data_IF_574536623796
#
_entry.id   IF_574536623796
#
_cell.length_a   1.000
_cell.length_b   1.000
_cell.length_c   1.000
_cell.angle_alpha   90.00
_cell.angle_beta   90.00
_cell.angle_gamma   90.00
#
_symmetry.space_group_name_H-M   'P 1'
#
loop_
_entity.id
_entity.type
_entity.pdbx_description
1 polymer ?
#
# COMPACT_ATOMS: atom_id res chain seq x y z
N UNK A 1 2.36 -27.02 12.91
CA UNK A 1 2.39 -25.57 12.92
C UNK A 1 3.77 -25.44 14.30
N UNK A 2 3.03 -24.98 14.98
CA UNK A 2 3.73 -24.67 16.08
C UNK A 2 5.27 -25.13 16.69
N UNK A 3 4.99 -26.10 16.80
CA UNK A 3 6.39 -27.29 16.91
C UNK A 3 7.53 -27.06 15.77
N UNK A 4 7.02 -27.21 14.17
CA UNK A 4 7.69 -25.90 13.40
C UNK A 4 8.40 -24.68 13.84
N UNK A 5 7.38 -24.30 13.89
CA UNK A 5 8.08 -22.73 14.38
C UNK A 5 8.57 -22.57 15.45
N UNK A 6 8.90 -23.65 16.24
CA UNK A 6 9.75 -23.43 17.27
C UNK A 6 11.21 -23.65 16.54
N UNK A 7 11.33 -24.96 16.10
CA UNK A 7 12.92 -25.61 15.52
C UNK A 7 13.07 -24.26 14.94
N UNK A 8 12.07 -24.07 13.60
CA UNK A 8 12.79 -22.85 12.83
C UNK A 8 13.33 -21.40 13.39
N UNK A 9 12.72 -20.94 14.72
CA UNK A 9 12.86 -19.54 15.98
C UNK A 9 14.05 -19.86 16.12
N UNK A 10 15.00 -21.18 16.42
CA UNK A 10 15.92 -21.47 17.36
C UNK A 10 16.79 -21.84 16.32
N UNK A 11 16.87 -21.88 15.02
CA UNK A 11 17.90 -22.04 14.32
C UNK A 11 18.49 -23.95 14.13
N UNK A 12 17.23 -24.33 14.54
CA UNK A 12 17.27 -25.75 14.81
C UNK A 12 17.55 -26.99 13.12
N UNK A 13 16.68 -26.14 12.54
CA UNK A 13 16.70 -26.85 11.27
C UNK A 13 17.97 -26.23 10.10
N UNK A 14 18.79 -27.25 9.39
CA UNK A 14 19.09 -27.16 8.60
C UNK A 14 18.77 -26.56 7.03
N UNK A 15 19.52 -25.19 6.81
CA UNK A 15 18.97 -24.51 5.94
C UNK A 15 18.24 -25.27 4.22
N UNK A 16 19.03 -26.34 3.93
CA UNK A 16 18.59 -27.18 2.83
C UNK A 16 17.34 -27.87 3.13
N UNK A 17 17.19 -28.11 4.53
CA UNK A 17 15.59 -28.75 4.87
C UNK A 17 15.03 -27.50 4.82
N UNK A 18 14.65 -26.34 5.28
CA UNK A 18 13.90 -25.26 5.09
C UNK A 18 13.94 -24.87 3.33
N UNK A 19 14.58 -25.11 3.02
CA UNK A 19 14.82 -24.50 1.16
C UNK A 19 13.56 -25.39 0.58
N UNK A 20 13.84 -26.71 0.74
CA UNK A 20 12.85 -27.94 0.66
C UNK A 20 11.76 -28.10 0.99
N UNK A 21 11.31 -27.28 2.13
CA UNK A 21 10.35 -27.22 2.45
C UNK A 21 9.26 -25.99 1.94
N UNK A 22 10.00 -25.10 1.87
CA UNK A 22 9.43 -24.36 1.39
C UNK A 22 8.97 -24.70 -0.41
N UNK A 23 9.82 -24.88 -0.87
CA UNK A 23 10.02 -25.43 -2.12
C UNK A 23 8.80 -26.16 -2.41
N UNK A 24 8.35 -27.38 -1.66
CA UNK A 24 7.07 -28.09 -1.55
C UNK A 24 6.04 -27.45 -1.26
N UNK A 25 6.18 -26.41 -0.32
CA UNK A 25 4.74 -25.49 -0.26
C UNK A 25 4.43 -24.40 -1.02
N UNK A 26 5.15 -24.05 -1.70
CA UNK A 26 5.03 -22.99 -2.56
C UNK A 26 4.50 -24.13 -4.40
N UNK A 27 4.95 -25.31 -4.70
CA UNK A 27 4.40 -26.11 -5.49
C UNK A 27 3.30 -26.31 -5.21
N UNK A 28 2.44 -26.62 -4.05
CA UNK A 28 1.38 -26.82 -3.47
C UNK A 28 0.39 -25.53 -4.15
N UNK A 29 1.18 -24.54 -3.49
CA UNK A 29 0.39 -23.13 -3.36
C UNK A 29 0.36 -22.80 -5.02
N UNK A 30 1.18 -23.18 -5.89
CA UNK A 30 1.46 -22.64 -7.82
C UNK A 30 0.22 -23.73 -7.99
N UNK A 31 0.08 -25.17 -7.42
CA UNK A 31 -0.72 -25.92 -8.22
C UNK A 31 -2.35 -25.76 -7.55
N UNK A 32 -2.34 -25.09 -6.34
CA UNK A 32 -3.69 -25.09 -5.91
C UNK A 32 -4.24 -23.67 -6.48
N UNK A 33 -3.33 -22.56 -6.43
CA UNK A 33 -3.87 -21.23 -6.86
C UNK A 33 -3.86 -21.20 -8.49
N UNK A 34 -3.26 -22.00 -9.01
CA UNK A 34 -3.44 -21.17 -10.63
C UNK A 34 -3.41 -22.31 -12.21
N UNK A 35 -3.52 -23.82 -11.04
CA UNK A 35 -3.73 -25.20 -11.74
C UNK A 35 -2.67 -25.62 -12.76
N UNK A 36 -2.91 -27.02 -12.81
CA UNK A 36 -1.68 -27.38 -14.12
C UNK A 36 -1.76 -27.69 -15.39
N UNK A 37 -2.87 -27.04 -15.94
CA UNK A 37 -3.33 -27.37 -17.32
C UNK A 37 -3.74 -25.79 -17.58
N UNK A 38 -3.78 -25.19 -18.94
CA UNK A 38 -3.78 -24.16 -19.33
C UNK A 38 -5.65 -23.96 -19.30
N UNK A 39 -6.28 -25.10 -19.47
CA UNK A 39 -7.91 -24.84 -19.48
C UNK A 39 -7.92 -25.25 -17.53
N UNK A 40 -7.82 -25.45 -16.83
CA UNK A 40 -7.29 -25.00 -15.24
C UNK A 40 -6.81 -23.99 -15.30
N UNK A 41 -5.86 -23.43 -15.50
CA UNK A 41 -5.57 -21.45 -15.39
C UNK A 41 -6.98 -20.66 -16.03
N UNK A 42 -7.03 -20.96 -16.64
CA UNK A 42 -7.78 -20.15 -17.41
C UNK A 42 -9.50 -20.17 -16.76
N UNK A 43 -9.96 -21.26 -16.32
CA UNK A 43 -10.94 -21.84 -15.25
C UNK A 43 -10.76 -20.96 -13.93
N UNK A 44 -9.68 -21.24 -13.62
CA UNK A 44 -9.47 -20.46 -12.00
C UNK A 44 -9.56 -18.73 -12.30
N UNK A 45 -8.98 -18.42 -13.29
CA UNK A 45 -8.59 -17.06 -13.83
C UNK A 45 -10.43 -16.90 -13.88
N UNK A 46 -10.91 -17.12 -14.57
CA UNK A 46 -12.38 -16.76 -14.58
C UNK A 46 -13.39 -16.95 -13.31
N UNK A 47 -13.00 -17.95 -12.99
CA UNK A 47 -13.50 -18.08 -11.15
C UNK A 47 -13.30 -16.80 -10.21
N UNK A 48 -12.09 -16.35 -10.10
CA UNK A 48 -11.23 -15.35 -9.57
C UNK A 48 -11.71 -13.86 -9.78
N UNK A 49 -11.87 -13.87 -11.21
CA UNK A 49 -12.64 -12.38 -11.85
C UNK A 49 -14.11 -12.52 -11.41
N UNK A 50 -15.05 -13.71 -11.17
CA UNK A 50 -16.12 -13.38 -10.92
C UNK A 50 -16.03 -13.11 -9.24
N UNK A 51 -15.28 -13.70 -8.45
CA UNK A 51 -15.45 -13.56 -7.01
C UNK A 51 -14.74 -12.08 -6.82
N UNK A 52 -14.17 -11.41 -7.59
CA UNK A 52 -13.84 -9.94 -7.35
C UNK A 52 -14.67 -9.07 -7.84
N UNK A 53 -16.04 -9.52 -8.72
CA UNK A 53 -16.89 -8.89 -8.90
C UNK A 53 -18.11 -8.56 -7.87
N UNK A 54 -18.07 -10.12 -7.14
CA UNK A 54 -19.39 -9.91 -5.91
C UNK A 54 -18.66 -10.13 -4.28
N UNK A 55 -17.50 -9.94 -4.74
CA UNK A 55 -17.32 -9.87 -3.24
C UNK A 55 -17.24 -8.43 -2.60
N UNK A 56 -17.25 -7.95 -1.03
CA UNK A 56 -16.71 -6.43 -1.19
C UNK A 56 -15.66 -6.32 -1.27
N UNK A 57 -15.34 -4.88 -1.46
CA UNK A 57 -14.39 -4.13 -1.99
C UNK A 57 -12.86 -4.78 -1.07
N UNK A 58 -12.65 -5.07 0.40
CA UNK A 58 -11.81 -5.71 0.72
C UNK A 58 -12.61 -6.86 1.47
N UNK A 59 -11.72 -7.33 2.18
CA UNK A 59 -11.73 -8.62 2.77
C UNK A 59 -10.64 -8.72 4.05
N UNK A 60 -10.89 -9.02 5.17
CA UNK A 60 -10.16 -9.79 6.20
C UNK A 60 -9.19 -8.45 6.01
N UNK A 61 -9.55 -6.89 6.11
CA UNK A 61 -8.28 -5.87 6.38
C UNK A 61 -7.88 -5.69 8.23
N UNK A 62 -8.44 -6.42 9.09
CA UNK A 62 -7.78 -6.52 10.06
C UNK A 62 -6.90 -7.26 10.26
N UNK A 63 -6.95 -8.48 9.38
CA UNK A 63 -5.78 -9.75 9.69
C UNK A 63 -4.59 -9.23 8.89
N UNK A 64 -4.62 -8.10 7.74
CA UNK A 64 -3.47 -7.73 6.66
C UNK A 64 -2.85 -6.68 7.88
N UNK A 65 -3.57 -6.08 8.53
CA UNK A 65 -3.10 -4.71 9.42
C UNK A 65 -2.17 -5.68 10.42
N UNK A 66 -2.71 -6.82 10.93
CA UNK A 66 -2.05 -7.64 12.11
C UNK A 66 -0.89 -7.94 11.46
N UNK A 67 -0.80 -8.58 10.50
CA UNK A 67 0.40 -8.76 9.76
C UNK A 67 1.02 -7.76 9.18
N UNK A 68 0.92 -6.54 8.91
CA UNK A 68 2.19 -5.71 8.51
C UNK A 68 2.13 -4.54 9.44
N UNK A 69 1.47 -3.98 10.41
CA UNK A 69 1.46 -2.92 10.68
C UNK A 69 2.00 -3.49 12.87
N UNK A 70 1.37 -4.30 12.55
CA UNK A 70 1.42 -4.30 14.85
C UNK A 70 2.96 -4.10 15.08
N UNK A 71 3.72 -4.05 14.01
CA UNK A 71 5.56 -3.32 15.05
C UNK A 71 5.19 -2.19 15.44
N UNK A 72 6.05 -2.35 16.51
CA UNK A 72 6.30 -0.76 16.66
C UNK A 72 6.41 -0.07 15.72
N UNK A 73 5.98 1.89 15.91
CA UNK A 73 6.71 2.81 15.43
C UNK A 73 8.35 2.64 14.62
N UNK A 74 9.38 2.45 16.23
CA UNK A 74 10.54 2.24 16.02
C UNK A 74 11.29 0.80 15.78
N UNK A 75 10.17 -0.15 15.20
CA UNK A 75 10.73 -1.18 14.22
C UNK A 75 11.19 -0.50 12.82
N UNK A 76 10.26 0.00 12.26
CA UNK A 76 9.92 0.44 10.89
C UNK A 76 10.80 1.81 10.69
N UNK A 77 10.88 2.63 11.73
CA UNK A 77 12.32 4.05 12.33
C UNK A 77 13.87 3.28 11.63
N UNK A 78 13.84 1.64 12.17
CA UNK A 78 15.31 1.00 11.71
C UNK A 78 15.08 0.54 10.24
N UNK A 79 14.66 -0.76 10.00
CA UNK A 79 14.64 -1.12 8.89
C UNK A 79 14.21 -0.06 7.24
N UNK A 80 13.54 1.58 7.71
CA UNK A 80 13.22 1.81 6.28
C UNK A 80 13.99 3.32 5.94
N UNK A 81 14.27 3.63 5.03
CA UNK A 81 15.14 4.89 5.15
C UNK A 81 14.32 5.85 5.81
N UNK A 82 15.03 7.30 5.40
CA UNK A 82 14.45 8.34 6.57
C UNK A 82 12.86 9.03 6.12
N UNK A 83 12.23 8.82 4.56
CA UNK A 83 11.03 9.41 4.56
C UNK A 83 9.85 7.76 4.77
N UNK A 84 10.28 6.64 5.32
CA UNK A 84 9.83 6.21 5.95
C UNK A 84 8.87 5.17 5.07
N UNK A 85 9.35 4.97 3.84
CA UNK A 85 9.14 4.39 2.31
C UNK A 85 8.73 2.66 2.73
N UNK A 86 7.55 2.62 3.22
CA UNK A 86 7.12 0.53 3.16
C UNK A 86 6.27 0.54 1.72
N UNK A 87 6.99 0.43 0.74
CA UNK A 87 6.76 0.35 -0.21
C UNK A 87 8.23 0.29 -1.61
N UNK A 88 8.18 -0.58 -2.65
CA UNK A 88 9.23 -0.74 -3.54
C UNK A 88 10.13 1.07 -3.53
N UNK A 89 11.23 0.66 -3.89
CA UNK A 89 12.25 1.93 -4.53
C UNK A 89 12.72 1.94 -5.72
N UNK A 90 13.04 2.95 -6.02
CA UNK A 90 13.91 2.87 -7.55
C UNK A 90 15.26 3.26 -7.23
N UNK A 91 16.13 2.04 -7.68
CA UNK A 91 17.30 2.11 -7.64
C UNK A 91 18.20 2.54 -8.80
N UNK A 92 18.00 3.76 -9.66
CA UNK A 92 18.48 4.26 -11.09
C UNK A 92 19.88 4.38 -10.57
N UNK A 93 19.82 5.56 -9.95
CA UNK A 93 21.48 6.53 -9.48
C UNK A 93 21.70 6.29 -7.98
N UNK A 94 20.21 6.07 -7.07
CA UNK A 94 20.68 6.05 -5.98
C UNK A 94 21.79 5.34 -4.97
N UNK A 95 22.32 5.15 -4.05
CA UNK A 95 23.69 4.86 -3.67
C UNK A 95 23.28 4.50 -2.30
N UNK A 96 22.50 4.86 -1.76
CA UNK A 96 21.73 4.08 -0.27
C UNK A 96 19.84 4.24 -0.20
N UNK A 97 19.76 3.73 0.64
CA UNK A 97 17.78 3.68 0.69
C UNK A 97 17.51 4.97 0.49
N UNK A 98 18.20 6.28 1.55
CA UNK A 98 17.24 7.50 1.48
C UNK A 98 16.95 7.71 -0.16
N UNK A 99 18.19 8.03 -0.73
CA UNK A 99 18.04 8.36 -2.41
C UNK A 99 17.05 7.74 -3.12
N UNK A 100 17.12 5.97 -2.75
CA UNK A 100 16.11 5.62 -3.39
C UNK A 100 15.05 5.66 -3.39
N UNK A 101 14.50 6.04 -2.20
CA UNK A 101 13.08 6.38 -1.43
C UNK A 101 12.59 7.68 -2.32
N UNK A 102 13.96 8.68 -2.57
CA UNK A 102 13.20 10.30 -2.72
C UNK A 102 12.89 9.85 -4.37
N UNK A 103 13.56 9.38 -4.87
CA UNK A 103 13.94 8.70 -6.53
C UNK A 103 12.56 8.26 -7.05
N UNK A 104 12.18 7.17 -6.21
CA UNK A 104 10.93 6.62 -6.69
C UNK A 104 9.79 7.78 -5.61
N UNK A 105 10.13 8.12 -4.81
CA UNK A 105 8.71 9.78 -4.59
C UNK A 105 8.97 10.66 -5.44
N UNK A 106 10.14 10.78 -6.24
CA UNK A 106 9.67 11.63 -7.40
C UNK A 106 9.29 11.41 -8.44
N UNK A 107 9.80 10.05 -9.01
CA UNK A 107 8.74 9.30 -10.02
C UNK A 107 7.16 8.90 -9.71
N UNK A 108 7.08 9.11 -9.11
CA UNK A 108 5.41 8.55 -8.64
C UNK A 108 4.82 10.30 -8.27
N UNK A 109 5.23 11.26 -8.10
CA UNK A 109 4.75 12.42 -8.37
C UNK A 109 4.36 13.02 -9.93
N UNK A 110 5.77 12.52 -10.25
CA UNK A 110 6.00 13.04 -11.77
C UNK A 110 4.54 12.31 -12.71
N UNK A 111 4.57 10.76 -12.64
CA UNK A 111 3.52 9.89 -13.25
C UNK A 111 2.22 10.38 -12.64
N UNK A 112 1.98 10.32 -11.54
CA UNK A 112 0.73 11.03 -11.41
C UNK A 112 0.27 12.65 -12.03
N UNK A 113 1.07 13.53 -12.41
CA UNK A 113 1.00 14.92 -12.77
C UNK A 113 0.64 15.77 -11.83
N UNK A 114 1.40 15.45 -10.24
CA UNK A 114 1.07 16.09 -9.52
C UNK A 114 1.50 17.76 -9.74
N UNK A 115 0.62 18.73 -9.46
CA UNK A 115 0.52 19.91 -9.93
C UNK A 115 0.62 20.72 -8.16
N UNK A 116 1.10 21.64 -7.82
CA UNK A 116 1.12 22.70 -6.91
C UNK A 116 -0.75 23.82 -6.87
N UNK A 117 -1.25 23.28 -5.88
CA UNK A 117 -3.00 23.89 -6.09
C UNK A 117 -3.72 23.03 -6.34
N UNK A 118 -3.28 21.50 -6.49
CA UNK A 118 -4.31 20.65 -6.70
C UNK A 118 -5.02 19.72 -4.86
N UNK A 119 -6.07 19.45 -5.18
CA UNK A 119 -6.53 18.69 -4.13
C UNK A 119 -6.12 17.24 -4.20
N UNK A 120 -5.46 16.79 -3.39
CA UNK A 120 -4.82 15.23 -3.14
C UNK A 120 -5.39 14.46 -2.45
N UNK A 121 -6.33 13.13 -3.16
CA UNK A 121 -6.79 11.86 -1.99
C UNK A 121 -5.74 10.80 -2.31
N UNK A 122 -5.13 10.54 -1.11
CA UNK A 122 -4.01 9.52 -0.92
C UNK A 122 -4.80 8.88 -0.05
N UNK A 123 -4.91 6.88 -1.00
CA UNK A 123 -5.63 6.02 -0.87
C UNK A 123 -4.68 4.79 -0.17
N UNK A 124 -4.40 4.42 1.42
CA UNK A 124 -3.52 4.24 2.09
C UNK A 124 -1.66 4.55 2.09
N UNK A 125 -2.11 5.35 2.85
CA UNK A 125 -1.18 6.64 2.92
C UNK A 125 0.52 5.97 3.94
N UNK A 126 0.31 4.63 4.22
CA UNK A 126 1.19 4.19 5.50
C UNK A 126 1.59 4.98 6.02
N UNK A 127 2.95 4.78 6.14
CA UNK A 127 3.98 5.98 7.16
C UNK A 127 3.67 7.64 6.77
N UNK A 128 3.28 7.42 5.68
CA UNK A 128 3.42 8.66 5.09
C UNK A 128 4.29 9.71 4.12
N UNK A 129 5.13 8.67 3.19
CA UNK A 129 6.13 9.18 2.58
C UNK A 129 5.74 9.90 1.27
N UNK A 130 4.82 9.43 0.62
CA UNK A 130 4.28 10.44 -0.48
C UNK A 130 3.38 11.47 0.15
N UNK A 131 2.78 11.69 0.94
CA UNK A 131 1.85 12.07 1.74
C UNK A 131 2.82 13.46 2.36
N UNK A 132 4.15 13.30 2.77
CA UNK A 132 4.98 14.31 3.25
C UNK A 132 5.28 14.95 2.53
N UNK A 133 6.34 14.28 1.43
CA UNK A 133 7.04 14.78 0.32
C UNK A 133 5.95 15.78 -0.32
N UNK A 134 4.73 15.21 -1.03
CA UNK A 134 4.26 16.34 -1.97
C UNK A 134 3.80 17.72 -0.74
N UNK A 135 3.15 17.72 0.55
CA UNK A 135 2.70 18.39 1.49
C UNK A 135 4.20 19.67 1.46
N UNK A 136 5.22 18.92 1.55
CA UNK A 136 6.29 20.28 1.80
C UNK A 136 6.48 20.59 0.01
N UNK A 137 6.52 19.73 -1.11
CA UNK A 137 6.78 20.04 -2.44
C UNK A 137 5.52 21.24 -3.15
N UNK A 138 4.28 20.96 -2.60
CA UNK A 138 3.15 21.62 -3.30
C UNK A 138 2.29 21.71 -1.86
N UNK A 139 3.27 23.70 -1.64
CA UNK A 139 2.87 24.33 -0.43
C UNK A 139 1.02 24.78 -0.43
N UNK A 140 0.50 25.00 -1.69
CA UNK A 140 -1.01 25.39 -1.99
C UNK A 140 -1.44 24.32 -2.19
N UNK A 141 -1.28 22.85 -2.55
CA UNK A 141 -2.27 21.75 -2.54
C UNK A 141 -2.76 20.94 -1.25
N UNK A 142 -3.80 20.80 -1.25
CA UNK A 142 -4.41 19.88 0.21
C UNK A 142 -4.27 18.86 -0.16
N UNK A 143 -3.80 17.99 0.72
CA UNK A 143 -3.73 16.52 1.14
C UNK A 143 -4.42 15.65 1.52
N UNK A 144 -5.53 14.89 1.26
CA UNK A 144 -6.55 13.99 2.20
C UNK A 144 -5.48 12.79 2.65
N UNK A 145 -4.68 12.30 2.87
CA UNK A 145 -4.62 11.35 2.90
C UNK A 145 -5.02 10.38 4.34
N UNK A 146 -5.98 8.75 3.22
CA UNK A 146 -6.29 7.92 4.30
C UNK A 146 -5.39 6.75 5.03
N UNK A 147 -5.56 6.25 5.97
CA UNK A 147 -4.71 4.94 6.20
C UNK A 147 -5.80 4.55 7.24
N UNK A 148 -6.15 3.12 7.59
CA UNK A 148 -6.58 2.57 8.79
C UNK A 148 -5.61 2.28 10.21
N UNK A 149 -4.94 3.01 10.30
CA UNK A 149 -3.71 2.64 10.95
C UNK A 149 -3.84 3.90 11.98
N UNK A 150 -4.13 4.11 13.27
CA UNK A 150 -4.15 5.23 14.61
C UNK A 150 -2.90 5.62 14.33
N UNK A 151 -1.97 4.56 14.23
CA UNK A 151 -0.99 4.85 14.39
C UNK A 151 -0.23 5.70 13.44
N UNK A 152 -0.30 5.07 12.50
CA UNK A 152 0.41 5.78 10.86
C UNK A 152 -0.13 7.36 11.02
N UNK A 153 -1.66 7.35 11.34
CA UNK A 153 -1.66 8.84 11.19
C UNK A 153 -1.76 9.80 12.30
N UNK A 154 -1.14 9.50 13.38
CA UNK A 154 -0.68 10.19 14.37
C UNK A 154 0.86 10.14 14.25
N UNK A 155 2.01 9.44 13.89
CA UNK A 155 3.35 9.38 13.16
C UNK A 155 2.80 10.40 12.07
N UNK A 156 2.33 10.69 10.86
CA UNK A 156 2.43 11.61 10.13
C UNK A 156 1.88 12.14 10.44
N UNK A 157 0.75 12.77 11.28
CA UNK A 157 0.06 14.42 11.87
C UNK A 157 1.53 15.03 12.68
N UNK A 158 2.78 14.19 13.47
CA UNK A 158 3.71 14.64 14.23
C UNK A 158 4.44 14.92 13.24
N UNK A 159 5.11 14.13 12.35
CA UNK A 159 6.11 14.45 11.44
C UNK A 159 5.86 15.62 10.59
N UNK A 160 4.54 16.32 10.14
CA UNK A 160 4.12 17.28 9.78
C UNK A 160 3.91 18.41 9.98
N UNK A 161 3.59 18.50 11.41
CA UNK A 161 3.81 19.30 12.86
C UNK A 161 5.11 19.81 12.98
N UNK A 162 5.85 19.21 12.70
CA UNK A 162 7.42 19.24 13.37
C UNK A 162 8.13 19.91 12.08
N UNK A 163 7.67 19.93 10.76
CA UNK A 163 7.76 19.91 9.52
C UNK A 163 7.18 21.32 9.32
N UNK A 164 6.16 21.78 10.24
CA UNK A 164 5.35 23.39 10.27
C UNK A 164 4.55 22.95 8.34
N UNK A 165 4.30 21.66 8.48
CA UNK A 165 3.45 21.22 7.04
C UNK A 165 1.86 21.68 7.42
N UNK A 166 0.96 22.53 7.24
CA UNK A 166 -0.43 23.04 7.50
C UNK A 166 -1.55 22.17 6.60
N UNK A 167 -1.19 21.96 5.36
CA UNK A 167 -1.33 21.33 4.06
C UNK A 167 -1.84 20.17 4.13
N UNK A 168 -1.90 19.22 5.04
CA UNK A 168 -2.32 17.80 5.43
C UNK A 168 -3.16 17.29 6.49
N UNK A 169 -4.02 16.47 5.66
CA UNK A 169 -5.80 16.13 6.61
C UNK A 169 -5.47 14.33 6.59
N UNK A 170 -5.42 14.05 7.51
CA UNK A 170 -5.17 12.04 7.93
C UNK A 170 -5.90 11.77 8.56
N UNK A 171 -6.80 10.69 7.87
CA UNK A 171 -8.50 10.73 8.17
C UNK A 171 -8.14 8.87 8.45
N UNK A 172 -8.19 8.18 9.81
CA UNK A 172 -8.22 6.90 9.84
C UNK A 172 -9.94 5.88 9.36
N UNK A 173 -9.40 5.36 8.11
CA UNK A 173 -10.65 5.14 7.44
C UNK A 173 -10.44 3.89 6.82
N UNK A 174 -11.30 3.05 6.69
CA UNK A 174 -11.20 1.69 6.04
C UNK A 174 -11.55 1.74 4.54
N UNK A 175 -10.76 2.05 3.81
CA UNK A 175 -11.22 2.39 2.11
C UNK A 175 -12.52 1.81 1.75
N UNK A 176 -12.82 0.52 2.15
CA UNK A 176 -14.21 -0.39 2.07
C UNK A 176 -15.11 0.00 2.19
N UNK A 177 -15.16 1.07 2.85
CA UNK A 177 -16.24 1.59 3.77
C UNK A 177 -16.16 3.51 3.96
N UNK A 178 -15.10 3.67 2.90
CA UNK A 178 -15.08 5.02 3.00
C UNK A 178 -16.10 5.90 2.03
N UNK A 179 -16.64 6.85 2.33
CA UNK A 179 -17.38 7.82 1.52
C UNK A 179 -16.90 8.99 2.10
N UNK A 180 -16.75 9.88 1.21
CA UNK A 180 -16.52 11.00 0.61
C UNK A 180 -17.47 12.22 0.00
N UNK A 181 -17.86 13.39 0.34
CA UNK A 181 -18.63 14.05 -0.19
C UNK A 181 -17.93 15.28 -1.13
N UNK A 182 -16.34 15.32 -0.80
CA UNK A 182 -15.56 16.26 -1.53
C UNK A 182 -14.91 15.31 -2.66
N UNK A 183 -14.51 16.58 -3.65
CA UNK A 183 -13.49 16.27 -4.87
C UNK A 183 -12.69 16.28 -5.14
N UNK A 184 -11.55 15.66 -6.02
CA UNK A 184 -10.15 15.69 -5.51
C UNK A 184 -9.68 16.10 -7.49
N UNK A 185 -8.79 16.78 -7.31
CA UNK A 185 -7.63 16.77 -8.80
C UNK A 185 -6.76 15.50 -8.79
N UNK A 186 -6.47 14.55 -7.96
CA UNK A 186 -5.76 13.91 -8.24
C UNK A 186 -6.38 12.65 -7.03
N UNK A 187 -6.46 11.49 -7.43
CA UNK A 187 -6.18 10.27 -6.42
C UNK A 187 -5.01 9.17 -6.87
N UNK A 188 -4.77 9.14 -5.55
CA UNK A 188 -3.02 8.48 -5.74
C UNK A 188 -3.06 7.16 -5.04
N UNK A 189 -3.00 6.05 -5.14
CA UNK A 189 -2.52 5.00 -4.25
C UNK A 189 -1.50 4.19 -4.52
N UNK A 190 -0.75 3.30 -3.72
CA UNK A 190 0.60 3.07 -3.97
C UNK A 190 0.80 1.44 -3.18
N UNK A 191 1.09 0.39 -3.61
CA UNK A 191 0.89 -0.69 -3.29
C UNK A 191 -0.23 -0.83 -2.06
N UNK A 192 -1.35 -0.72 -2.57
CA UNK A 192 -2.74 -0.93 -1.57
C UNK A 192 -3.60 -2.09 -2.09
N UNK A 193 -4.38 -1.62 -3.62
CA UNK A 193 -4.86 -2.10 -4.42
C UNK A 193 -4.94 -3.52 -4.48
N UNK A 194 -3.28 -4.04 -4.31
CA UNK A 194 -3.52 -5.82 -4.28
C UNK A 194 -4.30 -6.40 -2.79
N UNK A 195 -4.92 -5.25 -1.60
CA UNK A 195 -5.32 -5.62 -0.84
C UNK A 195 -6.96 -5.77 -1.02
N UNK A 196 -7.13 -5.23 -2.30
CA UNK A 196 -8.46 -5.01 -2.82
C UNK A 196 -9.14 -6.35 -3.22
N UNK A 197 -10.39 -6.37 -3.66
CA UNK A 197 -11.18 -7.52 -4.55
C UNK A 197 -11.97 -7.09 -5.61
N UNK A 198 -13.11 -6.09 -4.91
CA UNK A 198 -13.82 -5.65 -5.50
C UNK A 198 -13.53 -4.20 -6.46
N UNK A 199 -12.84 -4.40 -7.78
CA UNK A 199 -12.46 -3.33 -8.41
C UNK A 199 -13.62 -2.43 -9.63
N UNK A 200 -14.14 -3.01 -9.58
CA UNK A 200 -15.35 -2.63 -10.24
C UNK A 200 -15.70 -1.10 -9.05
N UNK A 201 -16.31 -1.71 -7.87
CA UNK A 201 -16.90 -0.95 -7.00
C UNK A 201 -16.07 0.14 -6.46
N UNK A 202 -14.78 -0.33 -6.47
CA UNK A 202 -14.04 0.71 -5.63
C UNK A 202 -13.49 1.50 -7.12
N UNK A 203 -13.04 1.22 -8.14
CA UNK A 203 -12.94 2.46 -9.36
C UNK A 203 -14.00 3.16 -9.23
N UNK A 204 -15.57 2.56 -9.34
CA UNK A 204 -17.06 3.09 -9.52
C UNK A 204 -16.63 4.71 -8.62
N UNK A 205 -16.57 4.07 -7.11
CA UNK A 205 -16.31 4.98 -5.85
C UNK A 205 -14.91 6.35 -6.52
N UNK A 206 -13.80 5.37 -6.51
CA UNK A 206 -12.82 6.74 -6.92
C UNK A 206 -13.17 7.76 -7.68
N UNK A 207 -14.06 6.86 -9.04
CA UNK A 207 -14.40 8.02 -10.16
C UNK A 207 -15.55 8.94 -9.52
N UNK A 208 -16.40 8.44 -8.39
CA UNK A 208 -17.16 9.83 -7.67
C UNK A 208 -16.94 10.52 -7.09
N UNK A 209 -15.15 10.46 -6.78
CA UNK A 209 -14.20 11.36 -5.91
C UNK A 209 -13.42 12.69 -6.53
N UNK A 210 -13.63 12.43 -7.83
CA UNK A 210 -12.84 12.67 -8.86
C UNK A 210 -13.20 13.91 -9.71
N UNK A 211 -12.58 14.91 -9.88
CA UNK A 211 -13.29 16.43 -10.25
C UNK A 211 -13.46 15.90 -11.80
N UNK A 212 -14.10 16.78 -12.67
CA UNK A 212 -13.93 16.22 -14.18
C UNK A 212 -12.94 15.84 -15.12
N UNK A 213 -11.77 16.31 -14.66
CA UNK A 213 -10.41 15.97 -15.39
C UNK A 213 -9.42 15.65 -14.56
N UNK A 214 -9.83 15.02 -13.33
CA UNK A 214 -9.36 14.53 -12.23
C UNK A 214 -8.82 13.27 -12.57
N UNK A 215 -7.82 12.69 -11.98
CA UNK A 215 -6.90 11.73 -12.16
C UNK A 215 -6.84 10.52 -11.17
N UNK A 216 -6.78 9.00 -11.53
CA UNK A 216 -6.31 7.96 -10.33
C UNK A 216 -5.32 7.99 -11.08
N UNK A 217 -4.14 7.72 -10.31
CA UNK A 217 -2.84 6.90 -10.21
C UNK A 217 -2.66 6.09 -9.34
N UNK A 218 -2.55 4.87 -9.86
CA UNK A 218 -2.10 3.33 -9.15
C UNK A 218 -0.89 3.02 -9.12
N UNK A 219 0.05 2.36 -8.39
CA UNK A 219 0.97 1.93 -8.33
C UNK A 219 1.23 0.67 -7.56
#
# INVERSE_FOLDING_TARGET
LKMIDHLVSKGMLPDGVLRKGIQHFIGQRIKEDIGTTVAQMDQKRSEFIEQMRTNPIAIMTADANDQHYRLPTSFFEQVLGNKMKYSCCHWNEATDLDESEEEMLELTIKRADIKDGHKILELGCGWGAITLTMAKKFPNSEIVAISNSPEQREYILNKAKAQKLNNVDVRTHNVAELNLDEKFDRVISVEMFEHMRNYPLLLERIHSWLNPEGKLFVH
#
